data_IF_518885471109
#
_entry.id   IF_518885471109
#
_cell.length_a   1.000
_cell.length_b   1.000
_cell.length_c   1.000
_cell.angle_alpha   90.00
_cell.angle_beta   90.00
_cell.angle_gamma   90.00
#
_symmetry.space_group_name_H-M   'P 1'
#
loop_
_entity.id
_entity.type
_entity.pdbx_description
1 polymer ?
#
# COMPACT_ATOMS: atom_id res chain seq x y z
N UNK A 1 -7.85 64.61 28.99
CA UNK A 1 -6.78 64.47 29.45
C UNK A 1 -7.48 63.66 31.12
N UNK A 2 -6.63 62.67 31.67
CA UNK A 2 -5.53 62.13 31.51
C UNK A 2 -5.50 60.86 32.39
N UNK A 3 -5.16 59.56 31.79
CA UNK A 3 -4.13 58.70 32.56
C UNK A 3 -4.74 58.19 34.42
N UNK A 4 -4.44 56.66 33.96
CA UNK A 4 -3.38 55.55 34.09
C UNK A 4 -3.98 54.71 34.86
N UNK A 5 -4.07 53.57 33.95
CA UNK A 5 -3.14 52.05 34.33
C UNK A 5 -3.02 51.62 35.57
N UNK A 6 -3.35 50.28 35.83
CA UNK A 6 -2.45 49.53 36.80
C UNK A 6 -2.68 47.91 36.37
N UNK A 7 -1.61 47.08 35.94
CA UNK A 7 -1.73 45.79 35.29
C UNK A 7 -1.19 45.20 36.78
N UNK A 8 -2.12 44.13 37.18
CA UNK A 8 -1.79 43.01 37.72
C UNK A 8 -1.86 41.70 37.13
N UNK A 9 -1.00 40.91 37.26
CA UNK A 9 -1.24 39.43 37.17
C UNK A 9 -0.48 38.71 38.34
N UNK A 10 -1.76 37.51 38.62
CA UNK A 10 -1.27 36.54 39.50
C UNK A 10 -1.41 35.10 38.80
N UNK A 11 -0.56 34.50 39.32
CA UNK A 11 -1.12 32.29 38.92
C UNK A 11 -1.08 31.88 40.29
N UNK A 12 -2.01 31.08 40.16
CA UNK A 12 -1.98 29.80 40.97
C UNK A 12 -3.49 29.21 40.08
N UNK A 13 -2.83 27.34 39.74
CA UNK A 13 -3.18 26.29 40.55
C UNK A 13 -4.11 25.51 40.74
N UNK A 14 -3.80 24.08 40.35
CA UNK A 14 -4.69 23.24 40.98
C UNK A 14 -6.09 22.68 39.50
N UNK A 15 -5.64 21.88 38.66
CA UNK A 15 -5.98 20.41 38.81
C UNK A 15 -7.51 19.89 39.39
N UNK A 16 -8.55 19.12 38.78
CA UNK A 16 -8.10 17.53 37.81
C UNK A 16 -9.29 17.35 36.95
N UNK A 17 -9.46 16.30 36.02
CA UNK A 17 -10.20 15.36 35.47
C UNK A 17 -11.54 15.77 34.69
N UNK A 18 -11.67 15.25 33.37
CA UNK A 18 -11.39 14.36 32.86
C UNK A 18 -11.64 13.93 31.39
N UNK A 19 -11.06 13.90 30.06
CA UNK A 19 -10.89 12.75 29.54
C UNK A 19 -11.44 12.47 28.31
N UNK A 20 -10.53 12.73 27.63
CA UNK A 20 -10.82 12.10 25.61
C UNK A 20 -9.45 11.98 25.09
N UNK A 21 -9.21 10.76 24.99
CA UNK A 21 -7.78 10.33 24.42
C UNK A 21 -8.09 10.12 22.92
N UNK A 22 -7.39 11.37 22.40
CA UNK A 22 -7.32 11.08 20.84
C UNK A 22 -5.50 10.60 20.59
N UNK A 23 -5.44 9.69 20.45
CA UNK A 23 -3.84 9.15 20.18
C UNK A 23 -3.89 9.73 18.84
N UNK A 24 -2.95 11.12 18.17
CA UNK A 24 -2.68 11.44 17.26
C UNK A 24 -1.01 10.77 17.42
N UNK A 25 -1.02 10.04 16.69
CA UNK A 25 0.69 9.71 16.68
C UNK A 25 1.58 10.42 15.47
N UNK A 26 1.71 11.79 15.67
CA UNK A 26 2.75 12.22 14.93
C UNK A 26 4.02 11.37 14.84
N UNK A 27 4.39 11.25 13.53
CA UNK A 27 5.70 11.20 13.44
C UNK A 27 6.93 11.28 12.10
N UNK A 28 6.98 12.83 12.97
CA UNK A 28 8.50 13.37 12.08
C UNK A 28 9.45 12.78 12.43
N UNK A 29 10.44 12.40 11.04
CA UNK A 29 12.08 12.28 11.27
C UNK A 29 12.49 12.12 10.12
N UNK A 30 13.57 13.61 9.98
CA UNK A 30 14.49 13.71 8.92
C UNK A 30 15.05 13.36 8.07
N UNK A 31 14.80 14.35 6.66
CA UNK A 31 15.68 14.08 5.70
C UNK A 31 17.22 14.10 6.03
N UNK A 32 17.85 12.80 5.54
CA UNK A 32 19.82 12.94 5.22
C UNK A 32 20.28 13.20 4.35
N UNK A 33 20.34 14.75 4.17
CA UNK A 33 21.21 14.94 2.70
C UNK A 33 22.91 14.29 2.87
N UNK A 34 23.08 13.31 2.08
CA UNK A 34 24.71 13.12 2.43
C UNK A 34 25.12 14.06 1.03
N UNK A 35 26.25 14.59 1.51
CA UNK A 35 27.17 15.47 0.72
C UNK A 35 28.15 14.21 0.09
N UNK A 36 28.48 14.86 -1.45
CA UNK A 36 29.09 14.68 -2.40
C UNK A 36 30.41 14.48 -1.65
N UNK A 37 31.78 13.53 -1.79
CA UNK A 37 33.07 13.67 -0.90
C UNK A 37 34.24 12.01 -1.45
N UNK A 38 35.07 12.44 -1.69
CA UNK A 38 36.11 11.69 -2.69
C UNK A 38 36.17 10.03 -2.74
N UNK A 39 36.44 9.82 -3.71
CA UNK A 39 36.52 7.85 -3.80
C UNK A 39 38.48 8.29 -3.46
N UNK A 40 38.66 6.76 -2.81
CA UNK A 40 39.85 6.19 -3.68
C UNK A 40 39.24 4.62 -3.64
N UNK A 41 40.29 3.71 -4.49
CA UNK A 41 39.48 2.67 -5.59
C UNK A 41 39.46 1.22 -5.17
N UNK A 42 38.93 0.55 -6.03
CA UNK A 42 39.33 -0.72 -6.23
C UNK A 42 39.02 -1.53 -4.88
N UNK A 43 37.75 -2.90 -5.09
CA UNK A 43 37.89 -3.78 -4.35
C UNK A 43 36.10 -4.64 -4.57
N UNK A 44 36.54 -5.93 -5.40
CA UNK A 44 35.30 -6.96 -5.61
C UNK A 44 34.36 -6.76 -5.31
N UNK A 45 33.36 -7.20 -6.83
CA UNK A 45 32.16 -7.20 -6.91
C UNK A 45 31.23 -8.26 -5.84
N UNK A 46 30.72 -7.43 -4.70
CA UNK A 46 29.49 -7.84 -4.40
C UNK A 46 28.33 -6.66 -4.54
N UNK A 47 27.14 -6.43 -4.77
CA UNK A 47 26.29 -5.95 -5.58
C UNK A 47 25.58 -6.30 -3.81
N UNK A 48 24.93 -5.32 -2.97
CA UNK A 48 24.85 -5.38 -1.30
C UNK A 48 23.39 -6.03 -2.01
N UNK A 49 22.48 -7.21 -1.28
CA UNK A 49 21.30 -7.55 -1.00
C UNK A 49 20.50 -6.41 -0.48
N UNK A 50 19.61 -5.44 -0.60
CA UNK A 50 18.64 -4.43 -0.41
C UNK A 50 18.28 -5.05 1.04
N UNK A 51 19.30 -4.79 1.91
CA UNK A 51 18.75 -5.20 3.21
C UNK A 51 17.54 -4.50 4.00
N UNK A 52 16.62 -5.22 4.16
CA UNK A 52 15.29 -4.61 4.69
C UNK A 52 14.47 -5.73 5.29
N UNK A 53 14.99 -7.07 5.40
CA UNK A 53 13.73 -8.33 5.35
C UNK A 53 14.23 -8.67 6.96
N UNK A 54 12.96 -8.87 7.21
CA UNK A 54 12.97 -9.71 8.91
C UNK A 54 13.02 -10.99 8.71
N UNK A 55 13.68 -12.11 9.73
CA UNK A 55 13.69 -13.08 11.11
C UNK A 55 13.40 -14.35 10.08
N UNK A 56 13.21 -14.67 9.01
CA UNK A 56 13.25 -15.79 8.39
C UNK A 56 13.59 -15.60 6.87
N UNK A 57 14.80 -15.74 6.24
CA UNK A 57 15.02 -15.68 5.03
C UNK A 57 14.60 -16.52 4.42
N UNK A 58 13.88 -17.67 4.27
CA UNK A 58 13.15 -18.76 4.01
C UNK A 58 11.69 -18.86 3.10
N UNK A 59 11.54 -18.70 2.26
CA UNK A 59 10.40 -18.57 1.61
C UNK A 59 9.55 -20.17 2.14
N UNK A 60 7.91 -20.18 2.52
CA UNK A 60 7.52 -21.84 2.42
C UNK A 60 7.48 -22.33 1.16
N UNK A 61 7.31 -23.83 1.33
CA UNK A 61 7.57 -25.11 0.51
C UNK A 61 6.47 -24.42 -0.93
N UNK A 62 5.54 -24.20 0.03
CA UNK A 62 4.31 -23.96 -1.12
C UNK A 62 4.18 -22.22 -1.82
N UNK A 63 5.18 -21.82 -1.52
CA UNK A 63 5.38 -20.60 -2.26
C UNK A 63 5.81 -20.54 -4.06
N UNK A 64 4.62 -19.88 -4.42
CA UNK A 64 5.07 -19.49 -6.07
C UNK A 64 4.81 -18.24 -6.53
N UNK A 65 5.96 -17.74 -7.11
CA UNK A 65 6.04 -16.61 -7.86
C UNK A 65 5.50 -16.74 -9.18
N UNK A 66 5.32 -15.39 -9.66
CA UNK A 66 4.73 -15.49 -10.86
C UNK A 66 5.21 -16.23 -12.05
N UNK A 67 5.78 -16.57 -12.42
CA UNK A 67 6.84 -17.50 -13.33
C UNK A 67 6.72 -18.92 -12.83
N UNK A 68 5.55 -19.34 -11.82
CA UNK A 68 5.60 -20.82 -11.55
C UNK A 68 6.77 -21.64 -10.45
N UNK A 69 7.94 -20.63 -10.58
CA UNK A 69 9.10 -21.09 -9.66
C UNK A 69 8.57 -20.75 -8.14
N UNK A 70 8.99 -21.53 -7.37
CA UNK A 70 9.52 -21.17 -5.68
C UNK A 70 10.45 -19.59 -5.07
N UNK A 71 11.35 -19.28 -6.12
CA UNK A 71 12.36 -18.52 -5.65
C UNK A 71 11.60 -17.04 -5.51
N UNK A 72 12.60 -15.91 -5.01
CA UNK A 72 11.94 -14.30 -4.62
C UNK A 72 12.76 -14.00 -6.16
N UNK A 73 11.74 -13.21 -6.94
CA UNK A 73 11.95 -12.61 -7.99
C UNK A 73 13.02 -10.84 -7.59
N UNK A 74 13.73 -11.46 -6.51
CA UNK A 74 14.50 -9.97 -6.45
C UNK A 74 14.57 -8.58 -7.23
N UNK A 75 14.76 -9.18 -8.28
CA UNK A 75 14.58 -7.59 -9.78
C UNK A 75 13.52 -7.21 -10.04
N UNK A 76 12.52 -7.81 -9.57
CA UNK A 76 10.98 -7.13 -9.65
C UNK A 76 10.27 -6.41 -8.77
N UNK A 77 9.48 -5.40 -9.14
CA UNK A 77 8.84 -4.52 -8.44
C UNK A 77 8.20 -5.31 -7.08
N UNK A 78 7.94 -4.63 -6.11
CA UNK A 78 7.85 -5.31 -4.62
C UNK A 78 6.63 -5.46 -4.95
N UNK A 79 5.31 -5.33 -5.01
CA UNK A 79 3.99 -5.83 -5.58
C UNK A 79 3.94 -7.28 -5.87
N UNK A 80 5.31 -7.19 -6.72
CA UNK A 80 5.48 -8.59 -7.66
C UNK A 80 6.23 -9.58 -7.09
N UNK A 81 7.14 -9.55 -6.48
CA UNK A 81 8.21 -10.25 -5.33
C UNK A 81 6.99 -10.91 -4.24
N UNK A 82 6.63 -10.00 -3.41
CA UNK A 82 5.35 -10.15 -2.96
C UNK A 82 3.93 -11.02 -2.90
N UNK A 83 3.75 -11.18 -4.53
CA UNK A 83 2.75 -12.02 -4.74
C UNK A 83 1.49 -10.72 -4.74
N UNK A 84 1.91 -9.64 -4.40
CA UNK A 84 0.52 -8.38 -3.92
C UNK A 84 0.97 -7.51 -4.59
N UNK A 85 -0.09 -7.46 -5.99
CA UNK A 85 -0.22 -6.60 -7.09
C UNK A 85 -0.84 -5.58 -6.88
N UNK A 86 -1.87 -5.43 -5.51
CA UNK A 86 -2.27 -4.55 -5.02
C UNK A 86 -1.45 -3.66 -4.22
N UNK A 87 -0.44 -3.81 -3.80
CA UNK A 87 0.49 -3.06 -2.46
C UNK A 87 -0.65 -3.29 -1.19
N UNK A 88 -1.94 -4.09 -1.00
CA UNK A 88 -2.19 -4.65 0.61
C UNK A 88 -1.33 -4.59 1.58
N UNK A 89 -1.18 -3.59 2.49
CA UNK A 89 -0.65 -3.51 3.71
C UNK A 89 -1.59 -4.80 4.57
N UNK A 90 0.12 -5.02 5.42
CA UNK A 90 0.17 -6.11 6.28
C UNK A 90 -1.34 -5.67 7.43
N UNK A 91 -2.07 -6.57 7.47
CA UNK A 91 -3.12 -6.10 8.67
C UNK A 91 -3.39 -7.91 9.14
N UNK A 92 -4.38 -7.75 10.26
CA UNK A 92 -5.13 -9.08 11.11
C UNK A 92 -5.92 -9.81 10.03
N UNK A 93 -6.70 -9.11 8.84
CA UNK A 93 -7.23 -9.54 7.77
C UNK A 93 -6.74 -11.11 7.66
N UNK A 94 -7.72 -12.16 7.50
CA UNK A 94 -7.30 -13.60 7.56
C UNK A 94 -7.29 -13.75 5.55
N UNK A 95 -6.59 -13.18 5.25
CA UNK A 95 -7.09 -13.35 3.90
C UNK A 95 -6.42 -14.98 2.71
N UNK A 96 -6.94 -15.56 2.39
CA UNK A 96 -6.84 -17.53 1.78
C UNK A 96 -5.33 -17.16 1.01
N UNK A 97 -4.59 -17.73 2.01
CA UNK A 97 -2.97 -17.73 0.49
C UNK A 97 -1.83 -16.53 1.63
N UNK A 98 -2.78 -15.95 2.46
CA UNK A 98 -1.54 -15.09 3.13
C UNK A 98 -0.54 -15.28 3.72
N UNK A 99 0.34 -15.45 3.82
CA UNK A 99 1.26 -15.54 4.44
C UNK A 99 1.37 -15.14 6.20
N UNK A 100 1.76 -15.89 6.89
CA UNK A 100 2.39 -15.29 8.69
C UNK A 100 2.98 -14.55 8.66
N UNK A 101 3.04 -13.73 9.93
CA UNK A 101 4.11 -12.76 10.20
C UNK A 101 5.42 -13.03 10.14
N UNK A 102 5.87 -14.50 10.43
CA UNK A 102 6.86 -15.18 10.88
C UNK A 102 7.65 -15.21 9.07
N UNK A 103 6.55 -16.05 8.60
CA UNK A 103 7.26 -16.19 6.73
C UNK A 103 7.11 -15.07 5.94
N UNK A 104 6.66 -13.83 6.54
CA UNK A 104 6.54 -12.14 5.32
C UNK A 104 7.77 -11.53 5.49
N UNK A 105 8.64 -11.87 4.41
CA UNK A 105 9.71 -10.70 4.12
C UNK A 105 9.28 -9.35 4.18
N UNK A 106 8.11 -8.79 4.04
CA UNK A 106 7.76 -7.38 4.09
C UNK A 106 6.98 -7.08 5.57
N UNK A 107 7.73 -5.78 5.76
CA UNK A 107 7.39 -5.51 6.70
C UNK A 107 6.50 -4.71 7.11
N UNK A 108 5.59 -4.54 5.93
CA UNK A 108 5.27 -3.39 5.67
C UNK A 108 3.73 -3.89 5.00
N UNK A 109 3.93 -4.81 4.02
CA UNK A 109 2.88 -5.47 3.38
C UNK A 109 2.20 -6.77 3.21
N UNK A 110 0.98 -7.52 2.96
CA UNK A 110 0.58 -8.47 2.63
C UNK A 110 1.86 -9.40 1.75
N UNK A 111 1.79 -10.67 2.08
CA UNK A 111 2.38 -11.26 1.22
C UNK A 111 1.84 -12.43 1.07
N UNK A 112 1.69 -12.85 -0.35
CA UNK A 112 0.34 -14.31 -0.44
C UNK A 112 1.79 -15.42 -0.96
N UNK A 113 1.20 -17.05 -1.16
CA UNK A 113 1.69 -18.04 -1.73
C UNK A 113 1.78 -17.85 -3.25
N UNK A 114 0.87 -17.40 -3.94
CA UNK A 114 0.89 -17.54 -4.86
C UNK A 114 0.04 -16.15 -5.39
N UNK A 115 0.40 -15.44 -6.87
CA UNK A 115 -0.13 -14.20 -7.41
C UNK A 115 -1.54 -14.36 -7.15
N UNK A 116 -2.41 -15.20 -7.59
CA UNK A 116 -3.88 -15.63 -7.84
C UNK A 116 -4.41 -15.19 -6.22
N UNK A 117 -3.61 -15.42 -5.27
CA UNK A 117 -4.29 -15.49 -4.24
C UNK A 117 -3.96 -13.79 -3.78
N UNK A 118 -2.74 -13.25 -3.94
CA UNK A 118 -3.14 -11.85 -3.82
C UNK A 118 -3.71 -11.01 -4.73
N UNK A 119 -4.22 -11.16 -5.92
CA UNK A 119 -5.05 -11.13 -6.88
C UNK A 119 -6.46 -10.91 -6.06
N UNK A 120 -6.77 -12.18 -5.45
CA UNK A 120 -8.13 -12.21 -5.07
C UNK A 120 -8.33 -11.20 -4.17
N UNK A 121 -7.49 -11.02 -3.05
CA UNK A 121 -7.30 -10.45 -1.74
C UNK A 121 -8.07 -8.97 -2.58
N UNK A 122 -6.97 -8.62 -3.56
CA UNK A 122 -7.47 -7.07 -4.07
C UNK A 122 -8.82 -7.03 -4.17
N UNK A 123 -9.34 -8.10 -5.52
CA UNK A 123 -10.77 -8.22 -5.79
C UNK A 123 -11.97 -8.30 -4.92
N UNK A 124 -11.71 -8.86 -3.52
CA UNK A 124 -12.43 -8.74 -2.34
C UNK A 124 -12.72 -7.48 -2.00
N UNK A 125 -11.40 -6.51 -1.47
CA UNK A 125 -11.30 -5.26 -1.33
C UNK A 125 -12.26 -4.02 -2.04
N UNK A 126 -11.75 -4.05 -3.12
CA UNK A 126 -12.27 -3.53 -4.17
C UNK A 126 -13.99 -3.33 -4.42
N UNK A 127 -14.24 -4.65 -4.51
CA UNK A 127 -15.75 -5.21 -4.35
C UNK A 127 -16.06 -5.00 -2.63
N UNK A 128 -15.75 -5.18 -2.28
CA UNK A 128 -16.12 -4.66 -0.67
C UNK A 128 -16.21 -2.94 -0.57
N UNK A 129 -15.64 -2.33 -1.07
CA UNK A 129 -15.40 -0.78 -0.81
C UNK A 129 -16.06 -0.23 -1.58
N UNK A 130 -16.49 -0.80 -2.56
CA UNK A 130 -17.77 -0.52 -3.96
C UNK A 130 -19.13 -0.31 -3.11
N UNK A 131 -19.27 -1.66 -2.40
CA UNK A 131 -20.17 -2.33 -1.47
C UNK A 131 -20.51 -1.36 -0.59
N UNK A 132 -19.78 -0.89 0.26
CA UNK A 132 -20.18 0.18 1.09
C UNK A 132 -20.35 1.32 0.63
N UNK A 133 -20.47 1.88 -0.56
CA UNK A 133 -20.41 3.18 -0.87
C UNK A 133 -19.36 3.50 -1.66
N UNK A 134 -18.32 3.14 -1.79
CA UNK A 134 -17.04 3.79 -2.10
C UNK A 134 -17.02 3.34 -4.07
N UNK A 135 -18.12 4.10 -4.54
CA UNK A 135 -18.55 3.75 -5.65
C UNK A 135 -18.51 4.49 -6.51
N UNK A 136 -17.43 5.16 -6.61
CA UNK A 136 -16.70 6.39 -7.99
C UNK A 136 -15.45 6.22 -7.73
N UNK A 137 -14.50 6.32 -8.81
CA UNK A 137 -12.81 6.59 -8.65
C UNK A 137 -12.43 6.84 -8.09
N UNK A 138 -12.70 8.48 -7.64
CA UNK A 138 -12.44 9.42 -6.42
C UNK A 138 -12.40 8.41 -5.27
N UNK A 139 -13.80 8.33 -4.52
CA UNK A 139 -14.43 7.61 -4.00
C UNK A 139 -13.30 6.27 -3.29
N UNK A 140 -13.09 5.74 -4.31
CA UNK A 140 -12.55 4.51 -4.16
C UNK A 140 -10.88 4.37 -4.26
N UNK A 141 -10.54 5.04 -4.90
CA UNK A 141 -8.88 5.76 -4.75
C UNK A 141 -8.58 6.05 -3.68
N UNK A 142 -9.18 6.98 -3.02
CA UNK A 142 -9.20 7.92 -1.86
C UNK A 142 -8.68 6.86 -0.85
N UNK A 143 -9.71 5.61 -0.66
CA UNK A 143 -9.72 4.52 0.24
C UNK A 143 -8.63 4.02 0.07
N UNK A 144 -8.90 3.15 -1.00
CA UNK A 144 -7.43 2.01 -1.15
C UNK A 144 -6.60 3.32 -1.22
N UNK A 145 -5.79 3.96 -1.39
CA UNK A 145 -4.80 4.36 -1.25
C UNK A 145 -4.54 5.88 -0.59
N UNK A 146 -4.32 6.28 0.94
CA UNK A 146 -4.90 7.74 1.11
C UNK A 146 -4.02 8.08 1.30
N UNK A 147 -3.70 9.34 0.81
CA UNK A 147 -2.47 10.58 0.51
C UNK A 147 -1.30 9.49 0.46
N UNK A 148 -0.56 9.96 -0.63
CA UNK A 148 0.72 10.15 -1.30
C UNK A 148 1.61 11.42 -1.53
N UNK A 149 2.38 12.00 -1.17
CA UNK A 149 2.88 13.15 -1.69
C UNK A 149 2.92 14.01 -3.16
N UNK A 150 2.06 12.47 -3.70
CA UNK A 150 2.31 13.45 -5.46
C UNK A 150 1.32 12.86 -5.58
N UNK A 151 0.44 13.82 -6.86
CA UNK A 151 -0.98 14.05 -7.62
C UNK A 151 -1.99 12.70 -7.24
N UNK A 152 -2.56 12.87 -6.58
CA UNK A 152 -4.05 11.91 -6.32
C UNK A 152 -5.12 11.97 -7.59
N UNK A 153 -5.06 12.85 -8.23
CA UNK A 153 -6.11 12.94 -9.52
C UNK A 153 -5.09 12.46 -10.75
N UNK A 154 -3.54 12.40 -10.21
CA UNK A 154 -3.36 11.99 -11.59
C UNK A 154 -3.39 10.20 -11.60
N UNK A 155 -3.21 9.57 -10.27
CA UNK A 155 -4.13 8.23 -10.26
C UNK A 155 -5.76 8.04 -10.10
N UNK A 156 -6.49 9.03 -10.42
CA UNK A 156 -7.62 8.95 -10.44
C UNK A 156 -8.03 9.70 -12.23
N UNK A 157 -7.23 10.14 -12.82
CA UNK A 157 -7.50 10.20 -14.12
C UNK A 157 -6.83 8.99 -14.49
N UNK A 158 -5.59 8.04 -14.39
CA UNK A 158 -5.33 7.00 -14.92
C UNK A 158 -6.55 5.99 -14.68
N UNK A 159 -7.35 5.49 -13.62
CA UNK A 159 -7.74 4.79 -13.62
C UNK A 159 -9.45 5.19 -14.04
N UNK A 160 -9.91 6.53 -14.26
CA UNK A 160 -10.98 6.64 -15.07
C UNK A 160 -10.71 6.70 -16.58
N UNK A 161 -9.68 6.99 -17.35
CA UNK A 161 -9.19 6.49 -18.26
C UNK A 161 -9.38 4.86 -18.89
N UNK A 162 -8.58 4.24 -17.77
CA UNK A 162 -8.67 2.56 -17.63
C UNK A 162 -9.74 2.11 -18.15
N UNK A 163 -11.00 2.41 -17.35
CA UNK A 163 -12.36 2.32 -17.08
C UNK A 163 -13.54 2.99 -18.08
N UNK A 164 -13.03 4.02 -19.04
CA UNK A 164 -13.58 4.27 -19.62
C UNK A 164 -14.64 4.91 -19.18
N UNK A 165 -14.67 5.16 -18.06
CA UNK A 165 -15.51 6.35 -16.95
C UNK A 165 -15.30 7.66 -16.61
N UNK A 166 -16.46 8.38 -15.96
CA UNK A 166 -16.06 9.83 -15.82
C UNK A 166 -16.04 9.72 -14.10
N UNK A 167 -15.43 10.68 -13.76
CA UNK A 167 -15.33 10.60 -11.96
C UNK A 167 -16.50 10.62 -10.72
N UNK A 168 -17.26 10.80 -11.90
CA UNK A 168 -18.81 10.88 -11.13
C UNK A 168 -19.61 9.72 -11.48
N UNK A 169 -19.09 9.11 -12.46
CA UNK A 169 -19.85 7.66 -12.69
C UNK A 169 -20.11 6.34 -11.69
N UNK A 170 -20.76 6.18 -11.24
CA UNK A 170 -21.39 5.03 -10.50
C UNK A 170 -20.70 3.65 -10.85
N UNK A 171 -19.88 2.90 -10.19
CA UNK A 171 -19.42 2.03 -10.17
C UNK A 171 -19.82 0.62 -9.55
N UNK A 172 -20.73 -0.53 -10.92
CA UNK A 172 -20.62 -1.51 -10.02
C UNK A 172 -19.88 -2.39 -10.35
N UNK A 173 -19.79 -3.32 -8.96
CA UNK A 173 -18.44 -4.53 -8.48
C UNK A 173 -18.75 -5.60 -9.88
N UNK A 174 -19.24 -5.39 -10.92
CA UNK A 174 -19.11 -6.56 -11.59
C UNK A 174 -17.26 -7.05 -12.56
N UNK A 175 -17.57 -8.26 -12.56
CA UNK A 175 -15.99 -9.04 -13.31
C UNK A 175 -15.37 -7.96 -14.03
N UNK A 176 -16.38 -7.67 -15.32
CA UNK A 176 -15.65 -6.49 -16.03
C UNK A 176 -14.90 -5.42 -15.38
N UNK A 177 -16.00 -4.59 -14.28
CA UNK A 177 -15.04 -3.71 -13.36
C UNK A 177 -13.91 -4.25 -12.56
N UNK A 178 -14.47 -4.97 -11.97
CA UNK A 178 -13.44 -5.46 -11.11
C UNK A 178 -12.12 -5.57 -11.88
N UNK A 179 -11.63 -6.09 -12.83
CA UNK A 179 -11.09 -6.83 -13.81
C UNK A 179 -10.49 -5.57 -14.22
N UNK A 180 -11.06 -4.21 -14.53
CA UNK A 180 -10.21 -3.10 -15.30
C UNK A 180 -9.68 -2.98 -14.00
N UNK A 181 -9.98 -2.37 -12.73
CA UNK A 181 -9.65 -1.62 -11.65
C UNK A 181 -8.49 -2.54 -10.90
N UNK A 182 -8.15 -3.98 -11.33
CA UNK A 182 -6.89 -4.75 -10.55
C UNK A 182 -6.17 -4.40 -12.05
N UNK A 183 -6.50 -4.39 -13.22
CA UNK A 183 -5.18 -4.14 -14.08
C UNK A 183 -4.71 -2.89 -14.25
N UNK A 184 -5.47 -1.60 -13.71
CA UNK A 184 -5.29 -0.30 -13.84
C UNK A 184 -4.06 -0.50 -12.69
N UNK A 185 -4.81 -0.34 -11.18
CA UNK A 185 -4.07 -0.55 -9.78
C UNK A 185 -2.72 -1.18 -9.91
N UNK A 186 -3.23 -2.28 -10.25
CA UNK A 186 -1.21 -3.02 -10.17
C UNK A 186 -0.46 -2.32 -11.40
N UNK A 187 -1.09 -1.65 -12.09
CA UNK A 187 -0.10 -1.01 -13.24
C UNK A 187 0.34 0.40 -13.05
N UNK A 188 -0.23 0.86 -11.99
CA UNK A 188 -0.05 2.33 -11.34
C UNK A 188 1.28 1.74 -10.06
N UNK A 189 0.77 0.96 -9.68
CA UNK A 189 1.57 0.22 -8.16
C UNK A 189 2.50 -0.68 -8.78
N UNK A 190 3.06 -0.96 -9.64
CA UNK A 190 4.37 -1.96 -10.17
C UNK A 190 4.91 -1.43 -11.00
N UNK A 191 4.15 -0.69 -12.06
CA UNK A 191 5.20 0.08 -13.57
C UNK A 191 5.00 -0.79 -14.64
N UNK A 192 4.19 -1.53 -14.30
CA UNK A 192 3.90 -2.21 -15.57
C UNK A 192 2.86 -3.35 -15.60
N UNK A 193 2.43 -4.38 -16.61
CA UNK A 193 1.37 -5.18 -16.55
C UNK A 193 1.59 -6.88 -16.26
N UNK A 194 1.40 -6.95 -15.38
CA UNK A 194 1.83 -8.38 -14.42
C UNK A 194 0.48 -9.29 -14.85
N UNK A 195 -0.53 -8.71 -14.78
CA UNK A 195 -1.81 -9.70 -14.58
C UNK A 195 -2.07 -10.16 -15.98
N UNK A 196 -2.43 -11.06 -16.56
CA UNK A 196 -3.44 -11.76 -17.28
C UNK A 196 -4.44 -12.06 -17.21
N UNK A 197 -5.26 -11.47 -17.83
CA UNK A 197 -7.02 -12.31 -18.44
C UNK A 197 -6.88 -13.51 -17.67
N UNK A 198 -6.80 -14.60 -18.25
CA UNK A 198 -6.05 -15.88 -17.34
C UNK A 198 -6.21 -16.18 -15.82
N UNK A 199 -4.78 -15.13 -15.14
CA UNK A 199 -4.49 -15.65 -14.40
C UNK A 199 -5.54 -14.19 -13.06
N UNK A 200 -6.55 -13.57 -13.84
CA UNK A 200 -7.35 -12.89 -12.87
C UNK A 200 -8.90 -13.58 -13.00
N UNK A 201 -8.83 -14.67 -14.00
CA UNK A 201 -9.95 -15.37 -13.80
C UNK A 201 -9.87 -16.55 -12.68
N UNK A 202 -8.47 -16.96 -12.19
CA UNK A 202 -8.33 -17.71 -11.70
C UNK A 202 -8.57 -17.25 -10.38
N UNK A 203 -8.08 -15.87 -10.21
CA UNK A 203 -8.22 -15.27 -8.94
C UNK A 203 -9.62 -14.93 -8.37
N UNK A 204 -10.95 -14.83 -9.58
CA UNK A 204 -12.13 -14.56 -9.61
C UNK A 204 -13.03 -15.58 -9.34
N UNK A 205 -12.59 -17.02 -10.04
CA UNK A 205 -12.91 -18.35 -9.72
C UNK A 205 -13.07 -18.52 -8.02
N UNK A 206 -12.19 -17.91 -6.86
CA UNK A 206 -12.03 -18.21 -5.87
C UNK A 206 -13.03 -16.75 -4.79
N UNK A 207 -13.97 -16.07 -5.20
CA UNK A 207 -14.01 -15.18 -4.38
C UNK A 207 -14.99 -15.16 -3.67
#
# INVERSE_FOLDING_TARGET
MDKKHKKILFISGGVLTTGAIVTTVLLIRRRNKRKRGLLPPSGSDTRPANLLTTNSNTLPSNFRNWNGGSDYLSSAPRGIRNNNPGNLIFTNINWTGKLPKEQNKDRRFEMFIAPEYGIRAMIKDLKNDIEKGKNTVPALMTEYAPRFENNTDAYIQTVCKDLKVSATAKLLPTKNTLRLLVHSISRVENGGNYITNELFDKAYAMI
#
